data_IF_777846969508
#
_entry.id   IF_777846969508
#
_cell.length_a   1.000
_cell.length_b   1.000
_cell.length_c   1.000
_cell.angle_alpha   90.00
_cell.angle_beta   90.00
_cell.angle_gamma   90.00
#
_symmetry.space_group_name_H-M   'P 1'
#
loop_
_entity.id
_entity.type
_entity.pdbx_description
1 polymer ?
#
# COMPACT_ATOMS: atom_id res chain seq x y z
N UNK A 1 -22.11 -3.47 17.56
CA UNK A 1 -21.45 -4.78 17.61
C UNK A 1 -20.10 -4.60 18.19
N UNK A 2 -19.20 -5.77 18.61
CA UNK A 2 -18.21 -5.33 19.04
C UNK A 2 -17.31 -4.76 18.34
N UNK A 3 -16.33 -3.48 18.40
CA UNK A 3 -15.41 -3.10 17.84
C UNK A 3 -14.15 -3.93 18.07
N UNK A 4 -13.48 -3.90 16.97
CA UNK A 4 -11.84 -5.17 17.14
C UNK A 4 -10.79 -4.02 16.93
N UNK A 5 -10.13 -4.17 17.40
CA UNK A 5 -8.51 -3.36 17.08
C UNK A 5 -7.38 -3.85 17.25
N UNK A 6 -6.78 -3.79 16.55
CA UNK A 6 -5.66 -5.01 16.32
C UNK A 6 -4.12 -3.83 16.13
N UNK A 7 -3.18 -4.84 17.08
CA UNK A 7 -1.98 -3.91 17.42
C UNK A 7 -1.16 -4.65 16.69
N UNK A 8 -0.32 -4.41 15.64
CA UNK A 8 0.70 -5.19 14.48
C UNK A 8 2.11 -4.51 15.01
N UNK A 9 2.82 -5.34 15.17
CA UNK A 9 4.29 -5.13 15.19
C UNK A 9 5.09 -6.17 14.67
N UNK A 10 6.59 -6.19 14.50
CA UNK A 10 7.52 -7.01 14.22
C UNK A 10 8.35 -7.15 15.23
N UNK A 11 8.76 -6.06 15.97
CA UNK A 11 9.19 -6.47 17.27
C UNK A 11 8.06 -6.39 18.38
N UNK A 12 8.21 -8.26 19.13
CA UNK A 12 7.46 -8.33 19.88
C UNK A 12 7.59 -7.29 21.37
N UNK A 13 8.66 -6.96 21.65
CA UNK A 13 9.33 -6.42 22.96
C UNK A 13 8.27 -4.87 23.00
N UNK A 14 7.77 -4.23 21.79
CA UNK A 14 6.76 -3.14 21.25
C UNK A 14 5.65 -3.36 22.01
N UNK A 15 5.04 -4.77 21.69
CA UNK A 15 3.82 -5.03 22.21
C UNK A 15 3.69 -5.96 23.87
N UNK A 16 5.35 -6.04 24.07
CA UNK A 16 5.46 -6.12 25.78
C UNK A 16 5.52 -5.86 26.91
N UNK A 17 5.16 -4.16 26.32
CA UNK A 17 4.75 -3.48 27.68
C UNK A 17 3.73 -2.22 27.52
N UNK A 18 2.91 -3.28 27.70
CA UNK A 18 1.37 -2.76 27.41
C UNK A 18 0.96 -2.39 29.14
N UNK A 19 1.90 -2.02 30.18
CA UNK A 19 1.01 -0.98 31.34
C UNK A 19 0.01 -0.18 30.97
N UNK A 20 0.43 0.75 29.69
CA UNK A 20 -0.03 2.21 29.43
C UNK A 20 -0.95 2.08 27.70
N UNK A 21 -0.65 0.50 27.57
CA UNK A 21 -1.75 0.41 26.25
C UNK A 21 -3.10 -0.68 26.60
N UNK A 22 -2.87 -1.34 27.70
CA UNK A 22 -4.48 -1.98 27.93
C UNK A 22 -5.03 -1.36 29.17
N UNK A 23 -6.05 -0.77 29.09
CA UNK A 23 -7.19 -0.50 29.69
C UNK A 23 -8.20 -1.51 30.24
N UNK A 24 -8.23 -1.39 31.81
CA UNK A 24 -9.11 -1.82 32.53
C UNK A 24 -10.18 -2.96 32.02
N UNK A 25 -10.71 -2.23 31.53
CA UNK A 25 -11.89 -2.79 30.50
C UNK A 25 -11.69 -3.76 29.24
N UNK A 26 -10.48 -3.73 28.78
CA UNK A 26 -9.66 -4.42 27.59
C UNK A 26 -9.71 -5.93 27.73
N UNK A 27 -10.76 -6.64 27.15
CA UNK A 27 -10.29 -8.45 27.16
C UNK A 27 -9.07 -8.70 26.03
N UNK A 28 -8.03 -9.00 26.27
CA UNK A 28 -7.12 -8.96 25.25
C UNK A 28 -7.45 -10.55 25.08
N UNK A 29 -8.15 -10.66 23.23
CA UNK A 29 -8.56 -11.99 23.38
C UNK A 29 -7.90 -12.91 22.55
N UNK A 30 -6.67 -12.28 22.04
CA UNK A 30 -5.66 -13.20 20.72
C UNK A 30 -4.36 -12.72 20.32
N UNK A 31 -3.69 -13.53 20.23
CA UNK A 31 -2.27 -12.87 19.74
C UNK A 31 -2.48 -13.81 18.52
N UNK A 32 -1.49 -13.56 17.59
CA UNK A 32 -0.85 -13.99 16.25
C UNK A 32 0.57 -14.07 16.28
N UNK A 33 0.90 -14.97 16.12
CA UNK A 33 2.42 -14.72 16.08
C UNK A 33 3.35 -16.06 15.03
N UNK A 34 3.85 -15.32 14.08
CA UNK A 34 4.27 -15.83 12.98
C UNK A 34 5.89 -15.99 13.21
N UNK A 35 6.74 -15.78 14.46
CA UNK A 35 7.90 -15.64 14.29
C UNK A 35 9.03 -14.46 13.65
N UNK A 36 8.12 -13.93 12.32
CA UNK A 36 8.52 -12.64 12.04
C UNK A 36 7.33 -11.07 11.92
N UNK A 37 6.23 -11.40 12.50
CA UNK A 37 5.48 -10.44 13.43
C UNK A 37 4.60 -10.76 14.22
N UNK A 38 3.87 -9.95 14.79
CA UNK A 38 2.97 -10.35 15.76
C UNK A 38 1.77 -9.57 15.66
N UNK A 39 0.78 -10.01 16.04
CA UNK A 39 -0.41 -8.64 16.46
C UNK A 39 -1.17 -9.47 17.51
N UNK A 40 -1.76 -9.05 18.27
CA UNK A 40 -2.49 -8.53 19.61
C UNK A 40 -4.28 -8.16 19.09
N UNK A 41 -5.31 -9.15 19.31
CA UNK A 41 -6.39 -8.38 18.80
C UNK A 41 -7.37 -8.13 20.12
N UNK A 42 -7.76 -7.21 19.68
CA UNK A 42 -9.00 -6.45 21.25
C UNK A 42 -10.55 -6.51 20.75
N UNK A 43 -11.08 -6.74 21.59
CA UNK A 43 -12.39 -6.70 21.40
C UNK A 43 -12.65 -6.11 22.23
N UNK A 44 -14.05 -4.85 21.94
CA UNK A 44 -14.54 -4.10 22.70
C UNK A 44 -16.08 -4.23 22.84
N UNK A 45 -16.88 -4.25 23.84
CA UNK A 45 -18.17 -4.17 24.10
C UNK A 45 -18.86 -2.97 23.52
N UNK A 46 -18.47 -1.60 23.51
CA UNK A 46 -19.42 -0.57 23.23
C UNK A 46 -18.57 0.28 21.64
N UNK A 47 -19.27 1.34 21.61
CA UNK A 47 -18.53 2.32 19.97
C UNK A 47 -16.98 2.67 20.98
N UNK A 48 -16.43 2.39 20.74
CA UNK A 48 -14.52 2.56 20.78
C UNK A 48 -13.63 3.98 20.29
N UNK A 49 -15.33 4.63 19.45
CA UNK A 49 -14.70 5.61 18.58
C UNK A 49 -13.55 6.67 19.56
N UNK A 50 -14.36 7.51 20.42
CA UNK A 50 -14.21 8.31 21.51
C UNK A 50 -12.27 8.39 21.69
N UNK A 51 -11.75 6.83 21.58
CA UNK A 51 -11.06 6.49 22.29
C UNK A 51 -9.31 6.26 21.44
N UNK A 52 -10.21 5.71 19.90
CA UNK A 52 -8.97 5.61 18.67
C UNK A 52 -7.95 6.08 18.65
N UNK A 53 -8.14 7.76 19.16
CA UNK A 53 -7.24 9.17 18.61
C UNK A 53 -5.79 8.75 19.81
N UNK A 54 -6.67 8.20 21.17
CA UNK A 54 -5.14 8.12 22.25
C UNK A 54 -4.61 6.78 21.88
N UNK A 55 -5.41 5.55 21.59
CA UNK A 55 -4.95 4.18 20.81
C UNK A 55 -3.64 4.80 19.82
N UNK A 56 -4.28 5.29 18.74
CA UNK A 56 -3.37 5.40 17.16
C UNK A 56 -2.25 6.44 17.64
N UNK A 57 -2.21 7.31 18.63
CA UNK A 57 -0.79 8.14 19.75
C UNK A 57 -0.06 7.57 20.15
N UNK A 58 -0.51 6.78 21.08
CA UNK A 58 0.26 6.07 21.53
C UNK A 58 1.25 4.62 21.27
N UNK A 59 0.39 4.14 20.18
CA UNK A 59 0.72 3.01 18.99
C UNK A 59 2.00 3.54 18.29
N UNK A 60 1.89 4.79 18.05
CA UNK A 60 2.66 5.81 17.06
C UNK A 60 4.08 5.71 18.14
N UNK A 61 3.72 6.63 19.19
CA UNK A 61 4.98 6.59 20.15
C UNK A 61 5.59 5.32 20.38
N UNK A 62 5.28 4.18 20.32
CA UNK A 62 5.94 3.23 20.10
C UNK A 62 6.43 2.06 19.46
N UNK A 63 5.87 2.29 17.59
CA UNK A 63 6.34 1.80 16.63
C UNK A 63 5.02 1.00 16.33
N UNK A 64 4.04 0.64 16.37
CA UNK A 64 3.12 0.12 16.54
C UNK A 64 2.10 0.27 15.54
N UNK A 65 1.60 -0.67 14.91
CA UNK A 65 0.73 -0.42 14.03
C UNK A 65 -0.78 -0.71 14.18
N UNK A 66 -1.78 0.01 13.89
CA UNK A 66 -2.95 -0.23 14.55
C UNK A 66 -3.97 -0.41 13.49
N UNK A 67 -5.17 -1.34 13.55
CA UNK A 67 -5.78 -1.54 12.24
C UNK A 67 -7.15 -1.53 13.28
N UNK A 68 -8.16 -1.31 12.41
CA UNK A 68 -9.58 -0.65 13.38
C UNK A 68 -10.62 -1.57 12.05
N UNK A 69 -10.72 -2.89 11.35
CA UNK A 69 -11.31 -3.13 10.54
C UNK A 69 -13.46 -2.63 11.48
N UNK A 70 -14.09 -2.67 11.00
CA UNK A 70 -15.50 -1.73 10.64
C UNK A 70 -16.50 -2.78 9.54
N UNK A 71 -17.32 -2.23 10.03
CA UNK A 71 -18.72 -2.34 8.97
C UNK A 71 -18.81 -4.01 8.62
N UNK A 72 -18.32 -4.54 7.28
CA UNK A 72 -18.72 -5.77 6.71
C UNK A 72 -17.30 -6.54 7.53
N UNK A 73 -16.24 -5.97 7.39
CA UNK A 73 -14.61 -6.44 7.27
C UNK A 73 -14.24 -6.33 8.86
N UNK A 74 -15.69 -6.29 10.01
CA UNK A 74 -15.36 -6.80 11.33
C UNK A 74 -15.98 -7.50 11.53
N UNK A 75 -16.27 -8.79 10.40
CA UNK A 75 -16.63 -10.25 10.90
C UNK A 75 -16.24 -11.31 9.64
N UNK A 76 -16.31 -10.40 8.28
CA UNK A 76 -16.23 -11.02 7.76
C UNK A 76 -14.45 -11.19 6.82
N UNK A 77 -14.32 -11.77 6.16
CA UNK A 77 -12.63 -12.04 5.33
C UNK A 77 -12.87 -10.54 3.67
N UNK A 78 -12.04 -10.37 3.59
CA UNK A 78 -12.22 -9.20 2.36
C UNK A 78 -12.44 -9.96 1.51
N UNK A 79 -12.64 -9.12 0.63
CA UNK A 79 -13.31 -10.23 -0.88
C UNK A 79 -12.20 -9.67 -2.22
N UNK A 80 -11.29 -8.40 -2.26
CA UNK A 80 -11.01 -7.37 -2.73
C UNK A 80 -9.67 -6.65 -2.05
N UNK A 81 -8.08 -7.02 -2.17
CA UNK A 81 -7.27 -6.42 -1.47
C UNK A 81 -6.52 -5.36 -2.70
N UNK A 82 -6.86 -3.93 -2.77
CA UNK A 82 -5.65 -3.25 -3.63
C UNK A 82 -4.92 -2.49 -2.91
N UNK A 83 -3.49 -3.00 -3.89
CA UNK A 83 -2.43 -2.41 -3.21
C UNK A 83 -1.93 -0.97 -3.85
N UNK A 84 -1.12 -0.17 -3.86
CA UNK A 84 0.02 0.74 -4.62
C UNK A 84 0.82 -0.19 -4.64
N UNK A 85 1.94 0.12 -5.23
CA UNK A 85 3.21 -0.57 -6.27
C UNK A 85 4.42 -0.14 -5.31
N UNK A 86 4.88 1.40 -5.64
CA UNK A 86 5.81 1.95 -5.48
C UNK A 86 6.21 2.28 -3.82
N UNK A 87 7.12 1.86 -3.38
CA UNK A 87 6.91 2.64 -1.20
C UNK A 87 5.83 1.41 -0.94
N UNK A 88 5.17 1.07 -1.25
CA UNK A 88 4.25 -0.25 -0.64
C UNK A 88 4.43 -2.29 -0.75
N UNK A 89 4.34 -2.32 -2.07
CA UNK A 89 4.63 -3.35 -2.90
C UNK A 89 6.10 -3.81 -3.27
N UNK A 90 6.45 -2.57 -3.54
CA UNK A 90 8.18 -2.60 -3.49
C UNK A 90 8.81 -1.28 -2.52
N UNK A 91 10.45 -1.57 -2.33
CA UNK A 91 10.61 -0.77 -0.84
C UNK A 91 11.31 0.59 -2.42
N UNK A 92 11.33 0.00 -3.73
CA UNK A 92 11.73 0.70 -4.64
C UNK A 92 11.05 1.71 -5.17
N UNK A 93 11.41 2.73 -5.69
CA UNK A 93 10.70 3.62 -6.77
C UNK A 93 10.98 3.37 -8.03
N UNK A 94 10.04 2.92 -9.06
CA UNK A 94 10.53 2.26 -10.51
C UNK A 94 10.82 3.40 -11.25
N UNK A 95 10.72 4.88 -11.02
CA UNK A 95 11.47 5.84 -12.18
C UNK A 95 12.78 6.10 -11.61
N UNK A 96 12.93 6.07 -10.12
CA UNK A 96 14.28 6.24 -9.74
C UNK A 96 15.47 4.94 -10.18
N UNK A 97 14.63 4.45 -10.39
CA UNK A 97 15.58 2.83 -10.73
C UNK A 97 15.99 2.90 -12.28
N UNK A 98 14.79 3.38 -13.06
CA UNK A 98 15.54 3.99 -14.67
C UNK A 98 15.99 5.00 -14.75
N UNK A 99 16.03 6.35 -14.01
CA UNK A 99 16.90 7.44 -14.04
C UNK A 99 18.16 6.94 -13.57
N UNK A 100 18.62 5.84 -12.84
CA UNK A 100 19.70 5.57 -12.30
C UNK A 100 20.56 4.18 -13.64
N UNK A 101 19.69 4.00 -14.30
CA UNK A 101 19.87 3.44 -15.65
C UNK A 101 20.35 4.35 -16.75
N UNK A 102 19.57 5.77 -16.69
CA UNK A 102 19.93 6.91 -17.56
C UNK A 102 21.01 8.03 -17.19
N UNK A 103 21.44 7.39 -15.80
CA UNK A 103 22.41 8.65 -15.52
C UNK A 103 21.74 9.59 -14.98
N UNK A 104 21.10 9.73 -15.03
CA UNK A 104 19.80 10.99 -14.79
C UNK A 104 18.80 11.38 -13.10
N UNK A 105 19.86 10.54 -12.12
CA UNK A 105 18.95 10.09 -11.17
C UNK A 105 18.81 11.48 -10.45
N UNK A 106 19.89 12.25 -10.46
CA UNK A 106 19.99 13.53 -9.42
C UNK A 106 19.02 15.20 -9.97
N UNK A 107 18.54 14.70 -11.64
CA UNK A 107 17.54 15.34 -12.05
C UNK A 107 15.92 15.19 -12.00
N UNK A 108 16.05 13.72 -11.81
CA UNK A 108 14.88 12.99 -11.62
C UNK A 108 14.57 13.47 -10.07
N UNK A 109 15.57 13.16 -8.79
CA UNK A 109 15.41 13.78 -7.41
C UNK A 109 15.12 15.38 -7.29
N UNK A 110 15.63 16.07 -8.17
CA UNK A 110 15.32 17.35 -8.13
C UNK A 110 13.99 17.70 -8.72
N UNK A 111 13.07 17.07 -9.69
CA UNK A 111 11.77 17.30 -10.18
C UNK A 111 10.77 16.64 -8.94
N UNK A 112 10.86 15.37 -8.80
CA UNK A 112 10.18 15.24 -7.52
C UNK A 112 10.46 16.07 -6.30
N UNK A 113 11.33 16.23 -5.76
CA UNK A 113 11.56 17.50 -4.76
C UNK A 113 10.47 18.28 -4.86
N UNK A 114 10.72 19.18 -5.93
CA UNK A 114 9.77 20.42 -6.87
C UNK A 114 8.38 19.97 -6.84
N UNK A 115 7.82 18.85 -7.32
CA UNK A 115 6.25 18.38 -6.81
C UNK A 115 6.24 17.97 -5.39
N UNK A 116 6.85 17.45 -4.28
CA UNK A 116 6.71 17.19 -3.28
C UNK A 116 6.18 18.85 -2.05
N UNK A 117 6.90 19.69 -2.54
CA UNK A 117 6.17 21.03 -2.41
C UNK A 117 5.44 21.92 -2.98
N UNK A 118 4.81 20.98 -4.01
CA UNK A 118 3.57 21.29 -4.66
C UNK A 118 4.11 22.48 -5.86
N UNK A 119 5.22 22.84 -6.04
CA UNK A 119 5.33 23.60 -7.44
C UNK A 119 5.14 22.68 -8.27
N UNK A 120 4.81 21.45 -9.06
CA UNK A 120 3.73 20.74 -10.06
C UNK A 120 3.48 19.61 -9.46
N UNK A 121 2.21 19.84 -10.68
CA UNK A 121 1.01 18.71 -10.58
C UNK A 121 1.66 17.54 -10.62
N UNK A 122 1.05 16.40 -10.13
CA UNK A 122 1.02 14.91 -10.52
C UNK A 122 1.76 14.79 -11.79
N UNK A 123 1.06 15.37 -13.10
CA UNK A 123 0.97 14.91 -14.24
C UNK A 123 2.51 15.50 -14.97
N UNK A 124 2.21 17.01 -14.54
CA UNK A 124 3.39 17.83 -14.84
C UNK A 124 5.01 16.98 -14.17
N UNK A 125 5.39 16.78 -13.31
CA UNK A 125 5.74 15.71 -12.70
C UNK A 125 6.18 14.49 -12.93
N UNK A 126 5.16 13.68 -13.47
CA UNK A 126 5.24 12.35 -14.16
C UNK A 126 5.96 12.65 -15.84
N UNK A 127 5.56 13.69 -16.58
CA UNK A 127 5.94 14.08 -17.75
C UNK A 127 7.38 14.63 -17.47
N UNK A 128 7.61 15.45 -16.45
CA UNK A 128 8.91 16.05 -16.31
C UNK A 128 9.88 14.95 -16.27
N UNK A 129 9.56 14.05 -15.15
CA UNK A 129 11.24 12.75 -14.68
C UNK A 129 10.70 12.01 -15.88
N UNK A 130 9.93 11.53 -16.75
CA UNK A 130 9.77 10.67 -17.35
C UNK A 130 10.79 10.91 -18.98
N UNK A 131 10.74 12.37 -18.95
CA UNK A 131 11.23 13.25 -20.16
C UNK A 131 13.22 12.65 -20.01
N UNK A 132 13.15 13.22 -18.66
CA UNK A 132 14.98 12.36 -18.29
C UNK A 132 14.81 11.27 -18.29
N UNK A 133 14.30 10.61 -19.14
CA UNK A 133 14.54 9.17 -19.67
C UNK A 133 14.48 8.62 -21.24
N UNK A 134 14.02 9.58 -21.96
CA UNK A 134 14.18 9.91 -23.42
C UNK A 134 15.55 9.38 -23.93
N UNK A 135 15.67 8.08 -24.97
CA UNK A 135 16.39 7.67 -25.41
C UNK A 135 17.11 6.62 -24.61
N UNK A 136 16.60 6.12 -23.62
CA UNK A 136 17.28 5.13 -22.75
C UNK A 136 16.38 3.73 -23.40
N UNK A 137 17.45 3.12 -23.90
CA UNK A 137 17.34 1.38 -24.40
C UNK A 137 16.70 0.86 -23.50
N UNK A 138 15.40 0.33 -24.36
CA UNK A 138 14.53 -0.83 -23.35
C UNK A 138 15.50 -2.31 -22.47
N UNK A 139 16.53 -2.31 -22.88
CA UNK A 139 17.10 -3.80 -21.85
C UNK A 139 17.33 -2.90 -20.21
N UNK A 140 17.48 -0.87 -20.30
CA UNK A 140 17.24 -1.13 -18.51
C UNK A 140 15.69 -1.24 -18.09
N UNK A 141 14.77 -1.44 -18.90
CA UNK A 141 13.85 -1.97 -17.97
C UNK A 141 13.88 -2.99 -17.05
N UNK A 142 14.82 -4.03 -17.93
CA UNK A 142 15.07 -5.55 -17.43
C UNK A 142 16.27 -5.17 -16.16
N UNK A 143 17.11 -4.13 -16.17
CA UNK A 143 18.15 -3.85 -15.14
C UNK A 143 17.33 -3.29 -14.03
N UNK A 144 16.23 -2.75 -14.31
CA UNK A 144 15.43 -1.95 -13.04
C UNK A 144 14.39 -2.98 -12.35
N UNK A 145 14.22 -3.67 -13.25
CA UNK A 145 13.14 -4.81 -13.01
C UNK A 145 14.27 -5.73 -11.87
N UNK A 146 14.75 -6.31 -12.28
CA UNK A 146 16.10 -7.08 -11.45
C UNK A 146 16.48 -6.22 -10.15
N UNK A 147 16.45 -4.83 -10.04
CA UNK A 147 17.13 -4.17 -8.97
C UNK A 147 15.89 -3.70 -8.30
N UNK A 148 14.71 -4.18 -8.52
CA UNK A 148 13.49 -3.87 -7.60
C UNK A 148 13.56 -4.79 -6.45
N UNK A 149 13.23 -4.15 -5.17
CA UNK A 149 12.98 -4.60 -4.16
C UNK A 149 11.71 -4.68 -3.66
N UNK A 150 11.17 -5.78 -3.43
CA UNK A 150 9.92 -6.43 -3.25
C UNK A 150 10.06 -6.12 -1.37
N UNK A 151 8.90 -5.60 -1.05
CA UNK A 151 8.28 -5.85 0.45
C UNK A 151 8.37 -7.03 0.95
N UNK A 152 9.16 -7.69 1.88
CA UNK A 152 8.60 -8.74 2.64
C UNK A 152 6.96 -8.93 2.83
N UNK A 153 6.88 -10.34 3.06
CA UNK A 153 5.42 -10.92 3.02
C UNK A 153 4.41 -10.48 1.52
N UNK A 154 5.47 -10.05 0.54
CA UNK A 154 4.27 -9.43 -0.66
C UNK A 154 3.71 -11.13 -1.01
N UNK A 155 4.16 -11.32 -1.42
CA UNK A 155 3.51 -13.38 -1.94
C UNK A 155 2.72 -13.76 -0.79
N UNK A 156 3.31 -13.83 0.68
CA UNK A 156 2.21 -14.44 1.61
C UNK A 156 0.97 -13.90 1.85
N UNK A 157 0.84 -12.53 1.76
CA UNK A 157 -0.44 -11.31 1.57
C UNK A 157 -1.11 -12.45 0.58
N UNK A 158 -0.70 -12.53 -0.63
CA UNK A 158 -1.14 -12.82 -2.25
C UNK A 158 -1.93 -13.81 -2.16
N UNK A 159 -0.87 -14.98 -1.27
CA UNK A 159 -1.83 -16.52 -0.85
C UNK A 159 -2.55 -16.51 0.12
N UNK A 160 -2.56 -15.63 1.01
CA UNK A 160 -3.62 -15.33 2.24
C UNK A 160 -4.62 -14.46 1.75
N UNK A 161 -4.70 -14.01 0.77
CA UNK A 161 -6.17 -13.71 0.10
C UNK A 161 -6.66 -14.43 -0.53
N UNK A 162 -6.04 -15.06 -1.77
CA UNK A 162 -6.44 -16.36 -2.53
C UNK A 162 -6.92 -17.48 -1.59
N UNK A 163 -6.40 -17.77 -0.32
CA UNK A 163 -7.40 -19.08 0.74
C UNK A 163 -8.51 -18.68 1.18
N UNK A 164 -8.77 -17.11 1.62
CA UNK A 164 -10.47 -16.69 1.27
C UNK A 164 -10.90 -16.34 0.36
N UNK A 165 -10.75 -16.34 -1.17
CA UNK A 165 -11.25 -15.92 -2.11
C UNK A 165 -11.25 -14.48 -2.31
N UNK A 166 -10.18 -13.75 -1.67
CA UNK A 166 -10.31 -12.61 -2.19
C UNK A 166 -9.11 -12.12 -3.17
N UNK A 167 -9.48 -11.56 -4.51
CA UNK A 167 -8.77 -10.87 -5.55
C UNK A 167 -7.50 -9.86 -4.78
N UNK A 168 -6.60 -10.27 -5.66
CA UNK A 168 -5.49 -8.91 -5.14
C UNK A 168 -5.08 -8.25 -6.64
N UNK A 169 -5.05 -6.80 -6.23
CA UNK A 169 -4.74 -6.28 -7.46
C UNK A 169 -3.30 -4.84 -7.09
N UNK A 170 -2.74 -4.30 -8.24
CA UNK A 170 -1.86 -3.90 -8.30
C UNK A 170 -2.76 -2.56 -8.71
N UNK A 171 -1.88 -1.46 -8.23
CA UNK A 171 -2.56 0.15 -8.92
C UNK A 171 -1.41 1.01 -8.45
N UNK A 172 -0.66 1.46 -9.65
CA UNK A 172 0.93 2.12 -9.42
C UNK A 172 0.51 3.28 -10.87
N UNK A 173 1.68 4.28 -9.90
CA UNK A 173 1.80 5.58 -11.22
C UNK A 173 2.84 4.91 -11.59
N UNK A 174 3.83 4.21 -11.51
CA UNK A 174 4.97 4.13 -11.70
C UNK A 174 4.83 2.78 -13.01
N UNK A 175 5.07 2.21 -13.85
CA UNK A 175 5.31 1.46 -14.88
C UNK A 175 4.87 0.35 -15.44
N UNK A 176 4.14 -0.13 -16.88
CA UNK A 176 3.64 -1.53 -16.73
C UNK A 176 5.33 -2.43 -16.99
N UNK A 177 6.19 -2.04 -17.27
CA UNK A 177 7.28 -2.95 -17.43
C UNK A 177 7.92 -3.53 -16.20
N UNK A 178 7.75 -2.48 -15.27
CA UNK A 178 8.20 -2.90 -13.66
C UNK A 178 6.38 -3.70 -13.36
N UNK A 179 5.51 -3.34 -13.54
CA UNK A 179 4.21 -3.76 -12.53
C UNK A 179 3.85 -5.24 -13.01
N UNK A 180 3.80 -4.93 -14.32
CA UNK A 180 3.28 -6.58 -14.59
C UNK A 180 4.33 -7.76 -14.48
N UNK A 181 5.40 -7.43 -14.47
CA UNK A 181 6.54 -8.84 -14.02
C UNK A 181 5.97 -8.71 -12.77
N UNK A 182 6.04 -8.10 -11.76
CA UNK A 182 5.78 -8.04 -10.07
C UNK A 182 4.75 -8.95 -9.82
N UNK A 183 3.40 -8.32 -10.62
CA UNK A 183 2.12 -9.50 -10.74
C UNK A 183 2.26 -10.83 -11.11
N UNK A 184 2.84 -10.93 -12.13
CA UNK A 184 2.95 -12.53 -12.24
C UNK A 184 3.73 -13.13 -11.31
N UNK A 185 4.90 -12.30 -10.68
CA UNK A 185 5.64 -12.86 -10.11
C UNK A 185 4.89 -13.42 -8.47
N UNK A 186 4.24 -12.52 -8.22
CA UNK A 186 3.50 -12.58 -6.36
C UNK A 186 2.03 -12.96 -7.01
N UNK A 187 1.27 -13.32 -8.37
CA UNK A 187 0.10 -13.88 -8.67
C UNK A 187 -0.93 -13.08 -8.34
N UNK A 188 -0.99 -11.31 -8.82
CA UNK A 188 -1.84 -11.16 -8.45
C UNK A 188 -2.72 -10.91 -9.50
N UNK A 189 -4.33 -10.87 -9.06
CA UNK A 189 -4.79 -11.02 -10.32
C UNK A 189 -5.07 -9.75 -11.03
N UNK A 190 -5.00 -8.64 -10.81
CA UNK A 190 -4.99 -7.48 -11.74
C UNK A 190 -3.83 -6.37 -11.38
N UNK A 191 -3.25 -5.76 -12.69
CA UNK A 191 -2.71 -4.78 -12.64
C UNK A 191 -2.87 -3.59 -13.33
N UNK A 192 -2.65 -2.46 -13.06
CA UNK A 192 -2.74 -1.09 -13.76
C UNK A 192 -1.55 -0.28 -13.24
N UNK A 193 -0.76 0.65 -14.38
CA UNK A 193 0.18 1.33 -14.34
C UNK A 193 -0.03 2.41 -15.42
N UNK A 194 1.36 3.00 -15.41
CA UNK A 194 1.23 3.63 -16.66
C UNK A 194 2.20 3.34 -17.65
N UNK A 195 2.00 3.65 -18.93
CA UNK A 195 2.97 2.85 -19.94
C UNK A 195 3.77 3.72 -20.00
N UNK A 196 5.12 3.46 -20.91
CA UNK A 196 6.32 4.14 -21.38
C UNK A 196 5.94 4.22 -22.87
N UNK A 197 6.14 5.15 -23.59
CA UNK A 197 6.15 5.03 -25.02
C UNK A 197 7.71 4.37 -25.76
N UNK A 198 7.43 3.50 -26.50
CA UNK A 198 8.91 2.92 -27.10
C UNK A 198 9.29 3.21 -28.31
N UNK A 199 9.77 3.27 -28.88
CA UNK A 199 10.09 3.41 -30.52
C UNK A 199 11.36 3.13 -30.49
N UNK A 200 11.45 2.09 -32.11
CA UNK A 200 12.89 1.59 -32.46
C UNK A 200 13.90 1.11 -31.04
N UNK A 201 13.24 0.59 -29.78
CA UNK A 201 13.48 -0.12 -29.05
C UNK A 201 14.60 0.76 -27.89
N UNK A 202 13.90 2.30 -27.98
CA UNK A 202 13.98 3.28 -26.68
C UNK A 202 13.05 3.99 -26.13
N UNK A 203 13.11 4.34 -25.24
CA UNK A 203 12.40 5.35 -24.42
C UNK A 203 12.36 6.65 -25.47
N UNK A 204 10.72 7.06 -25.98
CA UNK A 204 10.77 8.44 -25.91
C UNK A 204 11.00 9.47 -25.38
N UNK A 205 10.79 9.13 -23.72
CA UNK A 205 10.19 10.21 -22.89
C UNK A 205 9.32 10.78 -22.78
N UNK A 206 7.99 9.80 -23.47
CA UNK A 206 6.70 10.17 -23.23
C UNK A 206 5.87 8.63 -22.37
N UNK A 207 5.09 8.97 -21.56
CA UNK A 207 3.90 7.72 -21.37
C UNK A 207 2.61 7.44 -22.57
N UNK A 208 2.32 7.08 -22.53
CA UNK A 208 0.82 6.60 -23.44
C UNK A 208 -0.42 6.07 -22.47
N UNK A 209 -1.57 6.64 -23.11
CA UNK A 209 -2.66 6.41 -22.15
C UNK A 209 -3.17 6.79 -21.54
N UNK A 210 -4.02 6.15 -20.62
CA UNK A 210 -4.90 7.04 -19.25
C UNK A 210 -3.21 7.36 -18.39
N UNK A 211 -3.63 8.44 -17.84
CA UNK A 211 -2.39 8.36 -16.75
C UNK A 211 -3.28 7.84 -15.20
N UNK A 212 -2.49 7.13 -14.54
CA UNK A 212 -2.80 6.77 -12.90
C UNK A 212 -2.32 7.79 -12.36
N UNK A 213 -3.15 8.78 -11.89
CA UNK A 213 -3.32 9.43 -10.97
C UNK A 213 -3.76 8.95 -10.00
N UNK A 214 -3.91 10.36 -9.03
CA UNK A 214 -4.55 9.91 -7.60
C UNK A 214 -6.28 9.73 -8.13
N UNK A 215 -6.72 9.66 -8.66
CA UNK A 215 -7.91 9.97 -8.87
C UNK A 215 -8.38 8.35 -9.79
N UNK A 216 -7.84 8.17 -10.99
CA UNK A 216 -7.50 6.79 -11.38
C UNK A 216 -6.77 5.75 -10.43
N UNK A 217 -6.51 5.81 -9.21
CA UNK A 217 -6.49 4.43 -8.54
C UNK A 217 -7.56 4.23 -7.73
N UNK A 218 -8.70 5.28 -7.39
CA UNK A 218 -9.77 5.02 -6.68
C UNK A 218 -10.74 4.61 -8.24
N UNK A 219 -10.43 4.88 -9.20
CA UNK A 219 -11.46 4.54 -10.59
C UNK A 219 -10.83 2.61 -10.54
N UNK A 220 -9.82 2.18 -10.71
CA UNK A 220 -9.41 1.35 -10.92
C UNK A 220 -10.20 0.11 -9.62
N UNK A 221 -10.22 0.70 -8.51
CA UNK A 221 -10.54 0.17 -7.15
C UNK A 221 -12.03 -0.12 -7.05
N UNK A 222 -12.72 0.79 -7.82
CA UNK A 222 -14.28 0.39 -7.97
C UNK A 222 -14.55 -0.46 -9.29
N UNK A 223 -13.67 -0.11 -10.54
CA UNK A 223 -14.07 -1.21 -11.32
C UNK A 223 -13.59 -2.39 -11.05
N UNK A 224 -12.69 -2.66 -10.98
CA UNK A 224 -12.44 -3.89 -9.85
C UNK A 224 -13.39 -4.62 -9.32
N UNK A 225 -13.73 -3.54 -8.09
CA UNK A 225 -14.84 -4.33 -7.39
C UNK A 225 -16.07 -4.25 -7.92
N UNK A 226 -16.45 -3.66 -9.15
CA UNK A 226 -17.95 -3.87 -9.81
C UNK A 226 -17.79 -5.34 -11.15
N UNK A 227 -16.29 -5.54 -11.31
CA UNK A 227 -16.31 -6.84 -12.42
C UNK A 227 -16.23 -7.87 -11.33
N UNK A 228 -15.86 -8.36 -10.09
CA UNK A 228 -15.75 -8.72 -9.24
C UNK A 228 -17.58 -8.89 -8.61
N UNK A 229 -18.31 -8.04 -8.62
CA UNK A 229 -19.89 -7.96 -7.96
C UNK A 229 -18.88 -7.75 -6.55
N UNK A 230 -18.21 -7.47 -5.97
CA UNK A 230 -17.47 -6.86 -5.00
C UNK A 230 -18.14 -5.94 -4.36
N UNK A 231 -18.61 -5.71 -2.90
CA UNK A 231 -18.98 -4.00 -2.20
C UNK A 231 -17.77 -3.57 -2.04
N UNK A 232 -17.87 -1.88 -2.27
CA UNK A 232 -16.56 -1.70 -1.63
C UNK A 232 -16.28 -1.76 -0.48
N UNK A 233 -17.18 -1.48 0.73
CA UNK A 233 -17.54 -1.86 2.42
C UNK A 233 -16.05 -3.24 2.46
N UNK A 234 -16.15 -4.45 1.48
CA UNK A 234 -15.54 -5.61 1.95
C UNK A 234 -14.18 -5.50 0.82
N UNK A 235 -13.70 -4.41 0.36
CA UNK A 235 -12.55 -3.68 0.13
C UNK A 235 -11.47 -3.22 0.71
N UNK A 236 -10.20 -3.71 1.12
CA UNK A 236 -8.66 -3.36 1.66
C UNK A 236 -8.25 -2.43 0.45
N UNK A 237 -7.57 -1.16 0.86
CA UNK A 237 -6.77 -0.46 0.03
C UNK A 237 -5.71 -0.21 0.76
N UNK A 238 -4.25 -0.41 -0.12
CA UNK A 238 -2.76 -0.34 0.99
C UNK A 238 -2.37 0.37 0.13
N UNK A 239 -1.57 1.65 0.80
CA UNK A 239 -0.60 2.71 0.37
C UNK A 239 0.47 3.38 1.03
N UNK A 240 1.11 4.18 0.71
CA UNK A 240 2.38 5.32 1.61
C UNK A 240 1.78 6.54 1.32
N UNK A 241 0.98 6.77 0.51
CA UNK A 241 1.53 8.31 -0.34
C UNK A 241 0.18 9.63 -0.45
N UNK A 242 0.55 10.59 -0.51
CA UNK A 242 -0.78 11.69 -1.13
C UNK A 242 -1.59 10.99 -2.50
N UNK A 243 -0.86 10.07 -3.21
CA UNK A 243 -1.45 9.62 -4.51
C UNK A 243 -2.68 8.60 -3.73
N UNK A 244 -2.50 7.73 -2.89
CA UNK A 244 -3.45 6.64 -2.35
C UNK A 244 -5.00 7.35 -2.17
N UNK A 245 -4.79 8.60 -1.91
CA UNK A 245 -6.09 9.22 -0.61
C UNK A 245 -7.64 9.15 -1.20
N UNK A 246 -7.49 9.22 -2.51
CA UNK A 246 -8.68 8.75 -3.35
C UNK A 246 -9.46 7.42 -3.42
N UNK A 247 -8.06 6.36 -3.51
CA UNK A 247 -8.85 5.33 -3.53
C UNK A 247 -9.29 5.44 -1.86
N UNK A 248 -8.37 5.56 -0.61
CA UNK A 248 -8.44 5.49 0.42
C UNK A 248 -10.21 6.10 1.02
N UNK A 249 -10.28 7.06 0.20
CA UNK A 249 -11.72 7.56 0.36
C UNK A 249 -12.75 6.89 0.21
N UNK A 250 -12.47 5.67 -0.60
CA UNK A 250 -13.64 4.67 -1.04
C UNK A 250 -13.34 3.55 -0.76
N UNK A 251 -12.34 2.70 0.04
CA UNK A 251 -12.48 1.67 0.76
C UNK A 251 -12.89 1.30 1.74
N UNK A 252 -13.00 0.05 1.78
CA UNK A 252 -14.39 -0.33 3.15
C UNK A 252 -12.64 -0.35 4.43
N UNK A 253 -11.38 -0.66 3.78
CA UNK A 253 -10.27 -0.45 4.96
C UNK A 253 -9.21 0.20 4.29
N UNK A 254 -9.00 1.65 4.50
CA UNK A 254 -8.07 2.34 3.97
C UNK A 254 -6.86 1.82 4.80
N UNK A 255 -5.20 1.13 4.32
CA UNK A 255 -4.30 1.26 5.20
C UNK A 255 -3.10 1.79 5.04
N UNK A 256 -2.92 2.75 5.71
CA UNK A 256 -1.45 2.94 5.39
C UNK A 256 -0.16 2.39 5.89
N UNK A 257 0.09 1.84 4.91
CA UNK A 257 1.44 1.11 5.22
C UNK A 257 3.27 1.77 4.98
N UNK A 258 3.96 1.84 6.51
CA UNK A 258 5.12 2.59 6.33
C UNK A 258 5.03 3.74 5.53
N UNK A 259 3.73 4.54 5.88
CA UNK A 259 3.24 5.95 5.12
C UNK A 259 4.12 7.20 5.71
N UNK A 260 4.04 8.25 4.66
CA UNK A 260 3.50 9.74 5.51
C UNK A 260 2.72 10.03 6.10
N UNK A 261 2.99 11.26 6.57
CA UNK A 261 1.99 11.71 7.54
C UNK A 261 0.85 12.09 6.77
N UNK A 262 0.32 12.31 5.95
CA UNK A 262 -1.02 12.52 5.17
C UNK A 262 -1.57 11.16 4.86
N UNK A 263 -1.08 10.15 4.49
CA UNK A 263 -1.88 8.62 4.44
C UNK A 263 -2.36 8.43 5.78
N UNK A 264 -1.49 8.59 6.70
CA UNK A 264 -1.51 7.79 7.60
C UNK A 264 -3.06 8.65 8.64
N UNK A 265 -2.93 10.04 8.29
CA UNK A 265 -4.32 10.78 8.64
C UNK A 265 -5.41 10.43 8.04
N UNK A 266 -5.52 10.21 6.48
CA UNK A 266 -6.83 9.68 5.74
C UNK A 266 -6.92 8.46 5.69
N UNK A 267 -6.01 7.07 6.16
CA UNK A 267 -6.51 5.93 6.61
C UNK A 267 -6.79 5.71 8.12
N UNK A 268 -5.90 6.24 8.54
CA UNK A 268 -6.48 5.99 10.13
C UNK A 268 -6.50 4.30 10.30
N UNK A 269 -6.02 3.67 9.84
CA UNK A 269 -5.57 2.28 9.66
C UNK A 269 -4.24 2.46 9.49
N UNK A 270 -3.05 2.01 10.48
CA UNK A 270 -1.50 1.45 9.87
C UNK A 270 -1.04 0.45 9.98
N UNK A 271 -0.17 0.30 9.17
CA UNK A 271 1.43 -0.83 9.80
C UNK A 271 2.53 -0.23 8.95
N UNK A 272 3.26 -0.42 10.55
CA UNK A 272 5.11 0.27 10.16
C UNK A 272 5.66 -0.16 10.15
N UNK A 273 5.28 -1.89 10.33
CA UNK A 273 7.01 -2.65 9.83
C UNK A 273 6.71 -3.02 8.33
N UNK A 274 8.06 -3.08 8.12
CA UNK A 274 8.12 -3.34 6.50
C UNK A 274 8.09 -4.82 6.32
N UNK A 275 6.56 -5.09 6.52
CA UNK A 275 5.92 -6.34 6.46
C UNK A 275 4.74 -6.39 5.97
N UNK A 276 4.27 -6.52 4.48
CA UNK A 276 3.09 -6.43 4.38
C UNK A 276 2.02 -7.39 4.52
N UNK A 277 2.41 -8.58 4.81
CA UNK A 277 1.64 -9.61 4.97
C UNK A 277 1.32 -9.27 6.73
N UNK A 278 1.23 -8.47 7.20
CA UNK A 278 0.89 -8.21 8.38
C UNK A 278 -1.15 -7.71 8.33
N UNK A 279 -0.94 -7.33 7.20
CA UNK A 279 -2.55 -7.07 7.24
C UNK A 279 -3.50 -7.80 7.20
N UNK A 280 -3.05 -9.46 6.88
CA UNK A 280 -3.99 -10.49 7.55
C UNK A 280 -3.89 -10.70 8.93
N UNK A 281 -3.60 -9.57 9.72
CA UNK A 281 -4.50 -9.79 10.99
C UNK A 281 -5.49 -9.71 10.52
N UNK A 282 -6.37 -8.82 10.01
CA UNK A 282 -7.78 -8.12 9.54
C UNK A 282 -8.61 -9.76 9.75
N UNK A 283 -8.28 -10.87 9.09
CA UNK A 283 -8.81 -12.05 8.89
C UNK A 283 -8.74 -12.99 9.15
N UNK A 284 -7.35 -12.80 10.17
CA UNK A 284 -6.74 -14.01 10.78
C UNK A 284 -7.82 -14.40 11.64
N UNK A 285 -8.58 -15.23 11.82
CA UNK A 285 -8.83 -16.12 12.88
C UNK A 285 -8.17 -17.38 13.27
#
# INVERSE_FOLDING_TARGET
>A
MNSRVILVSDDRSSLRSPDTLLWPDAACMRGIHTGEWTAHIFEYAMSFEGNMTQVRELAAANGVGVLHPHGALATDPPSLIVCDVDSTVTRTEAIDLLAECAGNADEVREITARAMVGELDFTQSLYARVRCLEGLHIGALEEAWKATVITPGTAELVAAAHDVGAAVGLVSGGFTAIVDPLAEQIRADFAASNELEIVDNHLTGRVVGDIIDRAAKATWLRRWASERGVALERTIALGDGANDLDMFAIAGLPIAFCAKPVAVEAARNTIRCERIDTVRAVWAH
#
